data_IF_452529725815
#
_entry.id   IF_452529725815
#
_cell.length_a   1.000
_cell.length_b   1.000
_cell.length_c   1.000
_cell.angle_alpha   90.00
_cell.angle_beta   90.00
_cell.angle_gamma   90.00
#
_symmetry.space_group_name_H-M   'P 1'
#
loop_
_entity.id
_entity.type
_entity.pdbx_description
1 polymer ?
#
# COMPACT_ATOMS: atom_id res chain seq x y z
N UNK A 1 -0.62 28.48 7.40
CA UNK A 1 -0.34 27.43 6.53
C UNK A 1 1.47 27.20 6.59
N UNK A 2 2.00 26.93 7.69
CA UNK A 2 3.73 26.95 7.39
C UNK A 2 4.33 25.63 8.29
N UNK A 3 3.52 24.78 8.75
CA UNK A 3 3.61 23.40 9.44
C UNK A 3 4.40 22.52 8.83
N UNK A 4 3.02 22.26 7.53
CA UNK A 4 3.03 20.85 6.44
C UNK A 4 4.10 21.12 5.83
N UNK A 5 4.29 22.21 5.02
CA UNK A 5 5.76 22.19 4.52
C UNK A 5 7.14 22.28 5.37
N UNK A 6 7.07 21.82 6.63
CA UNK A 6 8.28 21.56 7.79
C UNK A 6 8.63 20.08 7.90
N UNK A 7 7.41 19.00 6.94
CA UNK A 7 7.22 18.27 7.35
C UNK A 7 6.78 16.88 6.25
N UNK A 8 6.65 17.87 5.37
CA UNK A 8 6.62 17.10 4.21
C UNK A 8 7.15 17.41 2.49
N UNK A 9 7.40 16.68 1.45
CA UNK A 9 8.48 17.23 0.74
C UNK A 9 7.68 16.36 -0.86
N UNK A 10 7.75 17.00 -1.95
CA UNK A 10 7.15 15.89 -3.43
C UNK A 10 8.32 15.46 -3.54
N UNK A 11 8.45 14.09 -4.03
CA UNK A 11 9.28 13.50 -4.47
C UNK A 11 8.65 13.08 -5.79
N UNK A 12 9.16 13.02 -7.01
CA UNK A 12 9.50 12.46 -8.55
C UNK A 12 9.69 11.36 -8.84
N UNK A 13 8.60 10.47 -8.89
CA UNK A 13 9.27 9.23 -9.31
C UNK A 13 8.45 8.86 -10.76
N UNK A 14 9.25 8.98 -11.81
CA UNK A 14 8.76 8.26 -13.14
C UNK A 14 7.56 9.16 -13.81
N UNK A 15 7.61 10.68 -13.82
CA UNK A 15 6.74 11.72 -14.05
C UNK A 15 5.56 11.57 -12.80
N UNK A 16 5.69 10.99 -11.61
CA UNK A 16 4.59 10.33 -10.38
C UNK A 16 4.61 11.81 -9.34
N UNK A 17 4.32 12.12 -8.71
CA UNK A 17 4.17 13.37 -7.97
C UNK A 17 3.89 12.51 -6.57
N UNK A 18 4.55 12.08 -5.91
CA UNK A 18 3.98 11.54 -4.30
C UNK A 18 4.67 12.40 -3.16
N UNK A 19 4.25 12.40 -2.59
CA UNK A 19 4.28 12.74 -0.90
C UNK A 19 5.39 11.85 0.11
N UNK A 20 6.28 12.58 0.34
CA UNK A 20 7.20 11.79 1.62
C UNK A 20 7.52 12.88 2.50
N UNK A 21 7.71 11.82 3.44
CA UNK A 21 7.91 12.61 5.01
C UNK A 21 9.41 13.10 4.69
N UNK A 22 9.70 14.54 5.16
CA UNK A 22 10.67 15.48 5.35
C UNK A 22 11.73 14.25 6.07
N UNK A 23 12.88 14.38 4.88
CA UNK A 23 13.86 13.11 5.64
C UNK A 23 15.22 14.52 6.59
N UNK A 24 15.73 13.28 7.65
CA UNK A 24 16.65 14.50 8.24
C UNK A 24 17.77 14.52 7.70
N UNK A 25 18.27 13.01 7.19
CA UNK A 25 19.33 12.54 6.56
C UNK A 25 19.16 12.00 5.11
N UNK A 26 19.78 12.02 4.70
CA UNK A 26 19.79 10.94 3.54
C UNK A 26 20.09 9.95 2.95
N UNK A 27 20.41 9.65 4.56
CA UNK A 27 20.45 7.64 4.46
C UNK A 27 19.04 7.40 5.19
N UNK A 28 18.22 8.26 5.51
CA UNK A 28 17.25 7.78 6.68
C UNK A 28 16.16 7.28 5.32
N UNK A 29 15.12 6.24 5.68
CA UNK A 29 14.50 5.45 5.29
C UNK A 29 13.36 6.76 4.56
N UNK A 30 12.76 5.97 2.85
CA UNK A 30 11.62 6.79 2.87
C UNK A 30 10.47 6.34 3.18
N UNK A 31 9.74 7.13 4.36
CA UNK A 31 7.86 7.48 4.57
C UNK A 31 7.33 8.16 3.50
N UNK A 32 6.50 7.02 2.68
CA UNK A 32 5.55 7.58 1.58
C UNK A 32 3.94 8.17 2.34
N UNK A 33 3.45 8.99 1.52
CA UNK A 33 2.14 9.30 2.40
C UNK A 33 0.96 9.30 1.39
N UNK A 34 0.18 8.39 1.76
CA UNK A 34 -0.94 7.39 0.31
C UNK A 34 -1.98 8.29 0.59
N UNK A 35 -2.49 8.46 -0.58
CA UNK A 35 -4.03 8.83 -0.56
C UNK A 35 -4.77 7.88 -0.26
N UNK A 36 -6.03 8.59 0.87
CA UNK A 36 -6.49 7.88 1.33
C UNK A 36 -7.52 6.37 0.61
N UNK A 37 -7.43 6.96 -1.11
CA UNK A 37 -8.34 5.73 -1.76
C UNK A 37 -7.44 4.56 -2.11
N UNK A 38 -6.02 5.00 -1.80
CA UNK A 38 -5.20 3.77 -1.71
C UNK A 38 -4.48 2.77 -0.75
N UNK A 39 -5.15 3.55 0.50
CA UNK A 39 -4.63 3.08 1.75
C UNK A 39 -4.97 1.19 1.53
N UNK A 40 -6.10 1.28 1.40
CA UNK A 40 -6.69 -0.42 1.64
C UNK A 40 -6.12 -1.18 0.45
N UNK A 41 -6.19 -0.73 -0.78
CA UNK A 41 -4.66 -1.70 -1.31
C UNK A 41 -3.64 -1.99 -0.83
N UNK A 42 -2.79 -0.87 -0.47
CA UNK A 42 -1.77 -1.19 0.27
C UNK A 42 -1.80 -1.76 1.91
N UNK A 43 -2.90 -2.04 2.40
CA UNK A 43 -3.20 -2.68 3.18
C UNK A 43 -3.51 -4.64 2.74
N UNK A 44 -4.07 -4.63 2.22
CA UNK A 44 -4.47 -5.94 1.32
C UNK A 44 -3.02 -6.12 0.74
N UNK A 45 -2.60 -5.53 -0.06
CA UNK A 45 -0.92 -6.35 -0.23
C UNK A 45 -0.10 -6.33 0.48
N UNK A 46 0.15 -5.36 1.32
CA UNK A 46 1.18 -6.07 2.87
C UNK A 46 -0.09 -7.53 3.64
N UNK A 47 -1.16 -7.79 3.57
CA UNK A 47 -1.63 -8.80 4.50
C UNK A 47 -1.17 -9.91 3.48
N UNK A 48 -1.66 -9.93 2.42
CA UNK A 48 -1.06 -10.85 1.01
C UNK A 48 0.29 -11.51 1.13
N UNK A 49 1.31 -9.90 1.57
CA UNK A 49 2.88 -10.73 1.71
C UNK A 49 3.10 -10.99 2.77
N UNK A 50 2.77 -11.11 3.89
CA UNK A 50 3.39 -11.26 4.95
C UNK A 50 2.07 -12.78 5.40
N UNK A 51 1.33 -13.50 4.24
CA UNK A 51 0.40 -14.65 4.59
C UNK A 51 -0.38 -14.52 5.30
N UNK A 52 -1.44 -13.36 5.40
CA UNK A 52 -2.44 -13.40 6.64
C UNK A 52 -1.49 -13.15 7.53
N UNK A 53 -0.33 -12.31 7.44
CA UNK A 53 0.23 -11.65 9.00
C UNK A 53 -0.66 -10.80 9.97
N UNK A 54 -1.12 -11.56 11.30
CA UNK A 54 -2.30 -10.28 12.39
C UNK A 54 -1.02 -8.95 12.19
N UNK A 55 -1.56 -8.41 13.05
CA UNK A 55 -1.77 -6.78 13.22
C UNK A 55 -0.24 -6.31 13.50
N UNK A 56 0.43 -6.93 14.18
CA UNK A 56 1.99 -6.55 14.31
C UNK A 56 2.64 -6.83 13.21
N UNK A 57 2.56 -8.26 13.05
CA UNK A 57 2.75 -8.30 11.21
C UNK A 57 3.19 -7.15 10.40
N UNK A 58 1.89 -7.15 9.85
CA UNK A 58 1.62 -5.83 8.85
C UNK A 58 1.66 -4.30 9.59
N UNK A 59 1.81 -4.64 10.77
CA UNK A 59 2.56 -2.93 11.37
C UNK A 59 3.75 -3.24 10.79
N UNK A 60 4.96 -3.92 11.08
CA UNK A 60 6.38 -3.93 10.76
C UNK A 60 6.73 -3.72 9.39
N UNK A 61 6.00 -4.10 9.06
CA UNK A 61 6.33 -4.35 7.28
C UNK A 61 5.31 -2.89 6.92
N UNK A 62 4.47 -2.36 7.29
CA UNK A 62 3.78 -1.26 6.67
C UNK A 62 4.49 0.12 7.41
N UNK A 63 5.31 0.06 8.01
CA UNK A 63 5.45 1.66 8.99
C UNK A 63 7.47 1.90 8.49
N UNK A 64 7.68 1.13 7.72
CA UNK A 64 8.93 1.47 7.26
C UNK A 64 8.72 2.16 5.79
N UNK A 65 8.10 1.49 5.06
CA UNK A 65 6.86 2.03 3.75
C UNK A 65 6.48 3.59 3.90
N UNK A 66 5.47 3.62 5.11
CA UNK A 66 4.12 4.11 5.00
C UNK A 66 4.08 5.07 6.11
N UNK A 67 3.73 6.32 6.16
CA UNK A 67 3.58 7.46 7.06
C UNK A 67 2.32 7.50 7.58
N UNK A 68 1.35 7.23 7.01
CA UNK A 68 -0.20 7.79 7.06
C UNK A 68 -0.82 6.50 7.51
N UNK A 69 0.07 5.54 7.73
CA UNK A 69 -0.85 4.01 7.99
C UNK A 69 -1.11 3.65 9.40
N UNK A 70 -1.93 3.93 10.03
CA UNK A 70 -2.14 3.82 11.63
C UNK A 70 -2.40 2.18 12.25
N UNK A 71 -1.94 1.62 13.13
CA UNK A 71 -2.67 0.82 13.93
C UNK A 71 -3.55 0.52 13.86
N UNK A 72 -4.70 1.62 13.92
CA UNK A 72 -5.99 1.48 14.38
C UNK A 72 -6.69 0.80 12.90
N UNK A 73 -6.42 1.85 11.74
CA UNK A 73 -6.42 0.99 10.52
C UNK A 73 -6.48 -0.38 10.40
N UNK A 74 -4.84 -1.35 10.22
CA UNK A 74 -4.75 -1.75 10.58
C UNK A 74 -5.36 -3.23 11.49
N UNK A 75 -5.53 -2.63 12.83
CA UNK A 75 -6.87 -3.36 12.94
C UNK A 75 -7.80 -3.83 13.09
N UNK A 76 -9.12 -3.04 12.39
CA UNK A 76 -9.77 -2.89 11.43
C UNK A 76 -9.76 -3.72 10.37
N UNK A 77 -8.77 -3.71 9.74
CA UNK A 77 -8.66 -4.31 8.59
C UNK A 77 -8.25 -5.70 8.88
N UNK A 78 -7.60 -6.31 10.11
CA UNK A 78 -7.13 -7.97 10.56
C UNK A 78 -8.65 -8.34 10.73
N UNK A 79 -8.91 -7.73 11.85
CA UNK A 79 -10.51 -7.86 12.65
C UNK A 79 -11.45 -8.20 11.64
N UNK A 80 -11.65 -7.43 10.28
CA UNK A 80 -12.40 -7.59 9.13
C UNK A 80 -12.23 -9.26 8.61
N UNK A 81 -10.65 -9.98 8.27
CA UNK A 81 -10.39 -10.97 8.06
C UNK A 81 -10.56 -12.16 8.64
N UNK A 82 -10.07 -12.06 9.69
CA UNK A 82 -10.70 -13.02 10.87
C UNK A 82 -11.69 -13.36 11.02
N UNK A 83 -13.05 -12.82 10.58
CA UNK A 83 -14.03 -12.72 10.95
C UNK A 83 -14.51 -13.63 9.31
N UNK A 84 -13.59 -13.58 8.01
CA UNK A 84 -13.97 -13.64 7.04
C UNK A 84 -13.53 -15.35 6.81
N UNK A 85 -12.36 -15.22 7.54
CA UNK A 85 -11.87 -16.74 7.36
C UNK A 85 -12.61 -17.97 8.31
N UNK A 86 -13.70 -17.28 9.05
CA UNK A 86 -14.72 -17.96 9.46
C UNK A 86 -16.07 -18.50 8.77
N UNK A 87 -16.49 -17.65 8.26
CA UNK A 87 -17.54 -17.86 7.16
C UNK A 87 -17.10 -18.32 5.83
N UNK A 88 -16.15 -18.96 6.17
CA UNK A 88 -15.91 -19.69 4.28
C UNK A 88 -16.04 -18.66 3.12
N UNK A 89 -16.04 -17.52 3.27
CA UNK A 89 -15.63 -16.69 2.42
C UNK A 89 -14.11 -16.76 2.27
N UNK A 90 -13.77 -16.76 0.82
CA UNK A 90 -12.25 -16.99 0.64
C UNK A 90 -11.96 -15.06 0.78
N UNK A 91 -11.13 -14.28 1.43
CA UNK A 91 -10.15 -13.33 1.23
C UNK A 91 -10.70 -12.61 0.59
N UNK A 92 -10.77 -10.94 0.90
CA UNK A 92 -11.48 -10.14 -0.46
C UNK A 92 -10.64 -9.70 -1.53
N UNK A 93 -9.61 -10.53 -1.79
CA UNK A 93 -8.66 -11.20 -2.74
C UNK A 93 -8.86 -10.66 -4.46
N UNK A 94 -9.93 -10.89 -4.11
CA UNK A 94 -11.09 -11.25 -6.41
C UNK A 94 -11.91 -10.28 -6.13
N UNK A 95 -12.46 -9.28 -4.93
CA UNK A 95 -13.82 -8.72 -5.59
C UNK A 95 -13.79 -7.47 -6.40
N UNK A 96 -11.78 -6.66 -6.25
CA UNK A 96 -11.72 -5.01 -6.42
C UNK A 96 -10.57 -5.32 -7.61
N UNK A 97 -10.12 -6.33 -8.00
CA UNK A 97 -9.27 -6.54 -8.73
C UNK A 97 -9.12 -6.39 -10.50
N UNK A 98 -10.37 -5.86 -10.60
CA UNK A 98 -10.94 -5.59 -11.98
C UNK A 98 -10.65 -4.13 -12.32
N UNK A 99 -9.74 -3.62 -11.85
CA UNK A 99 -9.55 -2.02 -12.03
C UNK A 99 -8.42 -1.47 -12.06
N UNK A 100 -7.45 -1.97 -11.79
CA UNK A 100 -5.55 -1.19 -11.76
C UNK A 100 -5.10 -2.05 -12.46
N UNK A 101 -4.98 -3.57 -13.38
CA UNK A 101 -4.13 -4.13 -14.39
C UNK A 101 -4.44 -3.17 -15.45
N UNK A 102 -4.18 -2.08 -15.43
CA UNK A 102 -4.20 -0.96 -16.41
C UNK A 102 -3.25 -0.11 -16.14
N UNK A 103 -2.00 -0.44 -15.93
CA UNK A 103 -0.81 0.95 -15.99
C UNK A 103 0.60 0.56 -16.81
N UNK A 104 0.29 -0.29 -17.86
CA UNK A 104 1.55 -0.29 -18.62
C UNK A 104 0.90 -0.58 -20.19
N UNK A 105 0.91 0.42 -20.43
CA UNK A 105 1.04 0.82 -22.16
C UNK A 105 1.99 0.64 -22.68
N UNK A 106 2.36 -0.16 -23.55
CA UNK A 106 2.86 -0.81 -24.61
C UNK A 106 2.49 -1.94 -25.38
N UNK A 107 2.00 -1.58 -26.73
CA UNK A 107 1.92 -2.13 -27.97
C UNK A 107 2.21 -3.51 -27.96
N UNK A 108 1.30 -4.42 -28.69
CA UNK A 108 1.83 -5.37 -29.59
C UNK A 108 2.56 -5.58 -30.28
N UNK A 109 3.25 -6.77 -30.22
CA UNK A 109 3.59 -7.72 -31.57
C UNK A 109 3.78 -9.60 -31.30
N UNK A 110 3.51 -10.49 -31.97
CA UNK A 110 4.27 -11.69 -32.56
C UNK A 110 4.03 -12.45 -31.04
N UNK A 111 2.77 -13.45 -31.16
CA UNK A 111 2.69 -14.78 -30.80
C UNK A 111 3.29 -15.71 -31.43
N UNK A 112 4.40 -16.54 -30.66
CA UNK A 112 4.13 -17.70 -31.24
C UNK A 112 4.67 -18.46 -29.59
N UNK A 113 4.25 -19.01 -28.87
CA UNK A 113 4.61 -20.01 -27.99
C UNK A 113 5.54 -21.24 -28.04
N UNK A 114 7.12 -21.29 -28.40
CA UNK A 114 7.19 -22.86 -27.97
C UNK A 114 7.31 -23.38 -27.03
#
# INVERSE_FOLDING_TARGET
MYYLRKKFEILEVGGLQKVIKLRKNPDDGIQYLLPKSEIFDALLDAHLSTGHGGEKKMRFFIADMYDNVTQKMIAAFVSNCENQAQQGTSCPTTANQKHLRARSGGLDRDGICA
#
